data_IF_242632609889
#
_entry.id   IF_242632609889
#
_cell.length_a   1.000
_cell.length_b   1.000
_cell.length_c   1.000
_cell.angle_alpha   90.00
_cell.angle_beta   90.00
_cell.angle_gamma   90.00
#
_symmetry.space_group_name_H-M   'P 1'
#
loop_
_entity.id
_entity.type
_entity.pdbx_description
1 polymer ?
#
# COMPACT_ATOMS: atom_id res chain seq x y z
N UNK A 1 7.67 -14.04 -3.48
CA UNK A 1 6.74 -13.69 -3.51
C UNK A 1 6.17 -14.49 -5.36
N UNK A 2 5.00 -14.40 -5.43
CA UNK A 2 4.75 -14.99 -6.76
C UNK A 2 5.36 -13.79 -7.87
N UNK A 3 5.62 -14.11 -8.84
CA UNK A 3 6.19 -13.21 -10.11
C UNK A 3 5.03 -12.86 -10.94
N UNK A 4 3.51 -13.49 -11.06
CA UNK A 4 2.69 -13.33 -11.54
C UNK A 4 2.02 -12.42 -10.72
N UNK A 5 1.85 -11.95 -9.35
CA UNK A 5 1.17 -11.02 -8.63
C UNK A 5 1.88 -10.20 -8.74
N UNK A 6 3.03 -9.66 -8.84
CA UNK A 6 3.88 -8.54 -9.38
C UNK A 6 4.00 -8.03 -10.97
N UNK A 7 3.57 -9.19 -11.98
CA UNK A 7 2.79 -8.76 -13.18
C UNK A 7 2.08 -8.04 -13.17
N UNK A 8 0.51 -8.24 -12.32
CA UNK A 8 -0.19 -7.56 -12.38
C UNK A 8 -0.58 -6.13 -11.81
N UNK A 9 0.55 -6.12 -10.65
CA UNK A 9 1.14 -4.62 -10.17
C UNK A 9 1.79 -4.15 -10.96
N UNK A 10 2.67 -4.60 -11.83
CA UNK A 10 3.34 -3.86 -12.72
C UNK A 10 4.21 -3.31 -12.59
N UNK A 11 5.35 -4.21 -11.27
CA UNK A 11 6.42 -4.29 -10.68
C UNK A 11 6.99 -4.81 -10.79
N UNK A 12 7.47 -5.76 -11.87
CA UNK A 12 7.92 -7.23 -11.88
C UNK A 12 8.98 -6.75 -12.43
N UNK A 13 9.85 -5.79 -13.38
CA UNK A 13 10.79 -5.05 -14.09
C UNK A 13 11.92 -5.30 -12.75
N UNK A 14 11.84 -4.78 -11.27
CA UNK A 14 12.31 -4.97 -10.13
C UNK A 14 12.25 -5.62 -9.54
N UNK A 15 11.93 -7.08 -9.71
CA UNK A 15 11.88 -8.42 -8.64
C UNK A 15 13.53 -9.05 -8.90
N UNK A 16 13.71 -9.59 -8.09
CA UNK A 16 15.22 -10.38 -7.65
C UNK A 16 14.74 -11.37 -7.84
N UNK A 17 14.56 -12.36 -8.52
CA UNK A 17 14.78 -13.77 -8.25
C UNK A 17 15.63 -14.74 -7.57
N UNK A 18 14.98 -15.49 -6.87
CA UNK A 18 15.63 -16.74 -6.19
C UNK A 18 16.31 -17.88 -6.44
N UNK A 19 17.61 -17.75 -6.42
CA UNK A 19 18.53 -19.11 -7.05
C UNK A 19 17.55 -20.48 -6.62
N UNK A 20 17.61 -20.60 -5.80
CA UNK A 20 16.32 -21.97 -4.99
C UNK A 20 15.32 -21.66 -4.16
N UNK A 21 14.09 -21.56 -4.58
CA UNK A 21 13.04 -20.78 -4.14
C UNK A 21 12.29 -22.33 -3.95
N UNK A 22 11.13 -22.32 -2.70
CA UNK A 22 10.99 -23.19 -1.96
C UNK A 22 9.63 -23.76 -2.56
N UNK A 23 9.03 -22.92 -3.65
CA UNK A 23 7.77 -23.36 -4.70
C UNK A 23 8.07 -21.70 -5.71
N UNK A 24 6.95 -22.14 -6.28
CA UNK A 24 7.01 -20.95 -7.47
C UNK A 24 5.96 -19.60 -6.72
N UNK A 25 5.38 -19.88 -6.04
CA UNK A 25 4.27 -19.14 -5.30
C UNK A 25 5.80 -18.00 -4.21
N UNK A 26 6.86 -18.88 -3.88
CA UNK A 26 8.17 -18.03 -3.28
C UNK A 26 9.01 -18.08 -4.08
N UNK A 27 9.53 -17.20 -5.88
CA UNK A 27 10.06 -17.29 -6.48
C UNK A 27 11.30 -15.98 -6.33
N UNK A 28 10.59 -15.11 -6.09
CA UNK A 28 10.92 -14.17 -6.18
C UNK A 28 11.33 -13.03 -4.51
N UNK A 29 11.92 -12.43 -4.22
CA UNK A 29 12.17 -11.38 -3.57
C UNK A 29 10.53 -10.47 -3.58
N UNK A 30 10.59 -9.66 -2.49
CA UNK A 30 9.26 -8.78 -2.26
C UNK A 30 9.63 -7.33 -2.63
N UNK A 31 9.34 -6.96 -3.96
CA UNK A 31 9.14 -5.09 -4.14
C UNK A 31 8.19 -4.10 -3.20
N UNK A 32 7.25 -4.80 -2.74
CA UNK A 32 5.96 -4.21 -2.14
C UNK A 32 6.25 -5.42 -1.33
N UNK A 33 4.69 -4.12 -0.09
CA UNK A 33 4.29 -4.87 0.86
C UNK A 33 2.61 -5.33 0.47
N UNK A 34 2.28 -4.24 -0.60
CA UNK A 34 1.26 -3.89 -1.14
C UNK A 34 0.45 -5.61 -1.28
N UNK A 35 0.98 -6.53 -2.23
CA UNK A 35 0.19 -7.81 -2.27
C UNK A 35 0.25 -8.58 -0.40
N UNK A 36 1.15 -8.80 0.60
CA UNK A 36 1.19 -9.13 1.48
C UNK A 36 -0.24 -8.44 2.46
N UNK A 37 -0.62 -7.42 2.61
CA UNK A 37 -1.81 -6.74 2.33
C UNK A 37 -3.31 -6.68 2.20
N UNK A 38 -3.09 -7.49 0.58
CA UNK A 38 -4.15 -7.32 -0.52
C UNK A 38 -4.81 -9.24 -0.13
N UNK A 39 -3.40 -10.10 0.27
CA UNK A 39 -3.60 -11.52 0.66
C UNK A 39 -4.50 -11.41 2.36
N UNK A 40 -3.72 -10.46 3.07
CA UNK A 40 -4.72 -10.65 4.45
C UNK A 40 -5.87 -9.93 4.75
N UNK A 41 -6.28 -8.90 3.54
CA UNK A 41 -7.44 -8.37 3.10
C UNK A 41 -8.44 -9.46 2.86
N UNK A 42 -8.06 -9.78 1.49
CA UNK A 42 -8.98 -11.25 0.87
C UNK A 42 -9.02 -12.62 2.13
N UNK A 43 -8.42 -12.93 3.04
CA UNK A 43 -8.32 -13.75 3.73
C UNK A 43 -9.25 -13.31 4.90
N UNK A 44 -9.91 -12.24 5.14
CA UNK A 44 -10.61 -11.44 6.40
C UNK A 44 -12.24 -11.06 5.77
N UNK A 45 -11.68 -10.70 4.53
CA UNK A 45 -13.21 -10.82 3.76
C UNK A 45 -13.91 -12.45 3.65
N UNK A 46 -12.96 -12.98 3.13
CA UNK A 46 -13.34 -14.57 3.33
C UNK A 46 -14.16 -15.23 4.61
N UNK A 47 -13.98 -14.46 6.01
CA UNK A 47 -14.39 -14.63 7.12
C UNK A 47 -15.49 -13.31 8.07
N UNK A 48 -16.14 -12.67 6.90
CA UNK A 48 -17.26 -11.37 7.04
C UNK A 48 -16.42 -10.46 7.48
N UNK A 49 -15.26 -10.32 7.83
CA UNK A 49 -14.46 -8.97 7.95
C UNK A 49 -14.91 -7.71 7.08
N UNK A 50 -15.83 -7.11 7.92
CA UNK A 50 -16.52 -6.21 6.48
C UNK A 50 -15.40 -4.98 6.74
N UNK A 51 -14.73 -4.28 7.84
CA UNK A 51 -13.97 -3.31 8.26
C UNK A 51 -12.54 -3.49 8.83
N UNK A 52 -11.97 -3.11 8.15
CA UNK A 52 -10.37 -3.38 8.18
C UNK A 52 -9.18 -2.03 8.00
N UNK A 53 -8.58 -1.98 9.00
CA UNK A 53 -7.75 -1.57 9.06
C UNK A 53 -6.37 -2.46 9.53
N UNK A 54 -5.19 -2.13 7.75
CA UNK A 54 -4.19 -3.16 8.32
C UNK A 54 -3.32 -2.15 7.77
N UNK A 55 -1.86 -2.74 8.68
CA UNK A 55 -0.82 -2.24 8.16
C UNK A 55 0.36 -3.07 8.34
N UNK A 56 2.04 -2.64 7.89
CA UNK A 56 3.14 -3.85 7.42
C UNK A 56 3.82 -3.14 7.68
N UNK A 57 5.22 -3.52 8.42
CA UNK A 57 6.71 -2.76 8.20
C UNK A 57 7.06 -3.75 7.87
N UNK A 58 8.18 -3.54 6.95
CA UNK A 58 8.99 -4.72 6.25
C UNK A 58 9.96 -4.72 5.26
N UNK A 59 10.91 -4.85 4.86
CA UNK A 59 12.21 -4.92 3.95
C UNK A 59 11.40 -5.25 2.85
N UNK A 60 11.79 -4.85 1.99
CA UNK A 60 11.67 -4.69 0.30
C UNK A 60 12.85 -4.57 -0.17
N UNK A 61 13.09 -4.90 -1.52
CA UNK A 61 14.10 -5.19 -2.59
C UNK A 61 13.69 -4.65 -3.77
N UNK A 62 15.12 -3.87 -4.64
CA UNK A 62 14.81 -3.39 -6.12
C UNK A 62 16.02 -3.83 -6.57
N UNK A 63 15.40 -4.22 -8.14
CA UNK A 63 16.85 -4.08 -8.44
C UNK A 63 17.51 -2.99 -9.47
N UNK A 64 17.27 -1.90 -9.66
CA UNK A 64 17.48 -0.65 -9.85
C UNK A 64 18.62 -0.31 -8.40
N UNK A 65 17.83 -0.27 -7.17
CA UNK A 65 18.78 -0.16 -6.20
C UNK A 65 18.93 -1.26 -5.10
N UNK A 66 20.04 -1.91 -5.23
CA UNK A 66 20.07 -3.82 -4.55
C UNK A 66 20.20 -3.57 -3.12
N UNK A 67 19.87 -2.62 -2.54
CA UNK A 67 19.71 -2.06 -0.94
C UNK A 67 18.42 -2.31 -0.75
N UNK A 68 18.14 -3.27 0.47
CA UNK A 68 16.77 -3.50 1.35
C UNK A 68 16.71 -2.07 1.79
N UNK A 69 15.17 -1.65 1.51
CA UNK A 69 14.57 -1.05 2.42
C UNK A 69 13.63 -1.46 3.49
N UNK A 70 13.70 -0.37 4.43
CA UNK A 70 12.66 -0.54 5.41
C UNK A 70 11.43 0.12 5.05
N UNK A 71 10.09 0.06 4.83
CA UNK A 71 8.98 0.34 4.03
C UNK A 71 8.15 0.13 5.20
N UNK A 72 7.34 1.05 5.45
CA UNK A 72 5.58 0.94 6.37
C UNK A 72 4.79 0.84 5.22
N UNK A 73 3.60 0.04 4.87
CA UNK A 73 2.64 0.17 4.13
C UNK A 73 1.14 0.10 5.11
N UNK A 74 0.09 0.37 4.40
CA UNK A 74 -1.37 1.12 4.86
C UNK A 74 -2.29 0.15 4.43
N UNK A 75 -3.32 -0.37 4.65
CA UNK A 75 -4.37 -0.81 3.51
C UNK A 75 -5.66 -0.18 4.55
N UNK A 76 -6.66 0.15 3.90
CA UNK A 76 -8.11 0.49 4.63
C UNK A 76 -9.04 0.03 4.13
N UNK A 77 -10.14 -0.99 4.48
CA UNK A 77 -11.13 -1.37 4.16
C UNK A 77 -12.85 -1.08 4.88
N UNK A 78 -13.64 -0.95 4.10
CA UNK A 78 -14.90 -0.14 4.46
C UNK A 78 -16.10 -0.80 3.43
N UNK A 79 -16.72 -1.81 3.96
CA UNK A 79 -18.00 -1.95 3.34
C UNK A 79 -18.42 -2.33 4.16
N UNK A 80 -18.93 -1.52 5.60
CA UNK A 80 -20.24 -1.93 6.01
C UNK A 80 -21.19 -0.32 5.54
N UNK A 81 -22.60 -1.10 4.79
CA UNK A 81 -23.49 -0.09 4.43
C UNK A 81 -24.11 0.68 5.38
N UNK A 82 -24.01 0.04 6.88
CA UNK A 82 -24.37 0.55 7.94
C UNK A 82 -23.04 1.13 9.04
N UNK A 83 -23.27 2.71 8.27
CA UNK A 83 -23.08 3.35 9.47
C UNK A 83 -23.95 3.84 10.31
N UNK A 84 -23.54 3.51 11.74
CA UNK A 84 -24.41 3.66 13.14
C UNK A 84 -24.96 5.09 13.02
N UNK A 85 -26.60 5.31 13.11
CA UNK A 85 -26.86 6.70 13.14
C UNK A 85 -26.17 7.70 13.59
N UNK A 86 -24.98 7.13 14.53
CA UNK A 86 -23.72 7.84 15.32
C UNK A 86 -22.32 8.12 14.06
N UNK A 87 -22.18 7.31 13.47
CA UNK A 87 -20.68 7.18 13.14
C UNK A 87 -20.34 7.79 11.73
N UNK A 88 -19.78 8.95 12.00
CA UNK A 88 -19.47 10.22 10.86
C UNK A 88 -18.04 9.66 10.13
N UNK A 89 -17.94 8.32 10.46
CA UNK A 89 -16.37 8.64 10.26
C UNK A 89 -16.37 8.01 8.28
N UNK A 90 -16.28 8.37 7.29
CA UNK A 90 -15.58 7.80 6.28
C UNK A 90 -14.40 7.35 5.75
N UNK A 91 -14.50 5.88 5.81
CA UNK A 91 -12.82 6.23 5.07
C UNK A 91 -12.12 6.31 4.01
N UNK A 92 -12.58 7.64 3.60
CA UNK A 92 -12.07 8.59 2.36
C UNK A 92 -10.39 8.48 2.16
N UNK A 93 -10.14 9.40 1.22
CA UNK A 93 -8.97 9.79 0.84
C UNK A 93 -8.68 10.91 1.93
N UNK A 94 -9.21 11.76 2.85
CA UNK A 94 -9.30 12.67 3.31
C UNK A 94 -8.05 11.69 4.87
N UNK A 95 -9.25 10.99 5.21
CA UNK A 95 -9.50 10.61 5.98
C UNK A 95 -7.58 9.84 6.18
N UNK A 96 -7.62 9.11 5.10
CA UNK A 96 -6.08 8.38 5.33
C UNK A 96 -4.68 9.85 4.88
N UNK A 97 -4.93 10.71 4.15
CA UNK A 97 -4.58 11.83 4.45
C UNK A 97 -3.92 12.28 5.59
N UNK A 98 -5.30 12.47 6.64
CA UNK A 98 -5.45 13.02 8.09
C UNK A 98 -4.09 11.72 9.01
N UNK A 99 -4.22 10.67 8.64
CA UNK A 99 -3.47 9.87 9.16
C UNK A 99 -2.14 9.98 9.17
N UNK A 100 -1.87 10.17 8.07
CA UNK A 100 -0.46 9.93 7.52
C UNK A 100 0.22 11.76 7.80
N UNK A 101 -0.45 12.84 8.03
CA UNK A 101 -0.18 13.92 8.82
C UNK A 101 0.00 13.89 10.38
N UNK A 102 -0.82 13.43 10.66
CA UNK A 102 -0.78 12.83 12.29
C UNK A 102 0.80 11.89 12.47
N UNK A 103 1.03 11.07 11.64
CA UNK A 103 2.59 10.65 11.35
C UNK A 103 3.44 10.69 11.40
N UNK A 104 3.18 12.08 10.64
CA UNK A 104 4.58 13.08 9.76
C UNK A 104 4.74 13.34 11.61
N UNK A 105 3.36 14.07 12.55
CA UNK A 105 3.77 15.32 13.57
C UNK A 105 4.55 14.50 14.02
N UNK A 106 4.15 13.06 14.24
CA UNK A 106 3.98 12.66 15.80
C UNK A 106 6.00 12.01 15.67
N UNK A 107 6.57 11.77 13.99
CA UNK A 107 7.83 11.45 13.52
C UNK A 107 8.47 12.76 13.47
N UNK A 108 8.08 13.93 13.67
CA UNK A 108 8.53 15.25 13.56
C UNK A 108 9.12 15.49 12.00
N UNK A 109 8.57 14.95 10.91
CA UNK A 109 8.93 15.19 9.55
C UNK A 109 8.39 17.21 9.74
N UNK A 110 9.59 16.91 8.40
CA UNK A 110 8.86 18.53 8.12
C UNK A 110 7.73 18.32 7.22
N UNK A 111 7.39 19.35 6.75
CA UNK A 111 5.81 19.67 5.85
C UNK A 111 5.28 18.65 4.95
N UNK A 112 4.44 18.05 4.75
CA UNK A 112 4.40 16.96 3.47
C UNK A 112 3.70 17.75 2.14
N UNK A 113 4.07 17.43 1.33
CA UNK A 113 3.51 17.92 0.11
C UNK A 113 2.69 17.00 -1.03
N UNK A 114 1.63 17.37 -1.39
CA UNK A 114 0.49 16.48 -2.00
C UNK A 114 0.25 16.59 -3.52
N UNK A 115 1.12 15.57 -4.47
CA UNK A 115 0.69 15.79 -5.77
C UNK A 115 -0.24 14.80 -6.41
N UNK A 116 -0.64 15.47 -7.63
CA UNK A 116 -1.34 14.38 -8.14
C UNK A 116 -0.60 13.06 -8.92
N UNK A 117 -0.93 11.95 -8.16
CA UNK A 117 -0.41 10.72 -8.89
C UNK A 117 -0.38 10.15 -10.54
N UNK A 118 0.45 9.98 -11.05
CA UNK A 118 -0.11 8.90 -12.56
C UNK A 118 0.34 7.59 -12.33
N UNK A 119 0.28 6.72 -10.96
CA UNK A 119 0.47 5.63 -11.08
C UNK A 119 -1.03 4.82 -11.13
N UNK A 120 -0.49 3.71 -11.91
CA UNK A 120 -2.30 3.48 -13.07
C UNK A 120 -2.82 2.05 -12.00
N UNK A 121 -1.97 2.01 -10.73
CA UNK A 121 -3.01 1.10 -9.56
C UNK A 121 -3.88 1.59 -8.68
N UNK A 122 -3.54 3.14 -8.96
CA UNK A 122 -4.42 4.18 -7.74
C UNK A 122 -5.27 4.90 -8.86
N UNK A 123 -6.68 5.47 -8.24
CA UNK A 123 -7.68 6.00 -9.04
C UNK A 123 -6.83 7.23 -8.77
N UNK A 124 -7.14 7.52 -10.22
CA UNK A 124 -7.12 9.31 -10.90
C UNK A 124 -7.33 10.45 -9.83
N UNK A 125 -8.52 10.18 -9.49
CA UNK A 125 -8.90 11.59 -8.55
C UNK A 125 -9.28 10.95 -7.01
N UNK A 126 -8.67 10.22 -6.38
CA UNK A 126 -8.42 9.64 -4.76
C UNK A 126 -7.26 8.96 -4.95
N UNK A 127 -6.11 9.91 -4.97
CA UNK A 127 -4.74 9.76 -5.12
C UNK A 127 -3.66 10.42 -5.40
N UNK A 128 -2.50 10.36 -4.64
CA UNK A 128 -1.83 11.59 -4.62
C UNK A 128 -0.39 10.48 -4.53
N UNK A 129 0.92 11.43 -4.87
CA UNK A 129 1.98 11.19 -4.69
C UNK A 129 2.32 12.26 -3.38
N UNK A 130 3.72 11.53 -2.37
CA UNK A 130 3.37 11.89 -0.87
C UNK A 130 5.22 12.73 -0.68
N UNK A 131 4.85 14.27 -1.04
CA UNK A 131 6.36 14.27 -0.85
C UNK A 131 7.31 15.35 0.09
N UNK A 132 8.60 15.23 0.99
CA UNK A 132 9.14 16.06 1.14
C UNK A 132 10.10 16.95 0.41
N UNK A 133 9.82 17.99 1.19
CA UNK A 133 10.43 19.13 0.11
C UNK A 133 10.44 18.75 -1.30
N UNK A 134 11.69 18.26 -2.13
CA UNK A 134 11.55 18.08 -3.25
C UNK A 134 11.82 16.81 -3.88
N UNK A 135 11.57 15.85 -2.64
CA UNK A 135 11.58 14.44 -2.85
C UNK A 135 10.54 13.25 -2.59
N UNK A 136 10.06 12.63 -3.69
CA UNK A 136 8.74 11.96 -2.94
C UNK A 136 9.24 10.91 -1.91
N UNK A 137 8.42 10.61 -1.37
CA UNK A 137 8.77 9.65 0.24
C UNK A 137 7.66 8.73 -0.48
N UNK A 138 6.24 8.51 -0.76
CA UNK A 138 5.58 7.42 -1.25
C UNK A 138 4.55 8.45 -1.81
N UNK A 139 3.38 6.81 -2.00
CA UNK A 139 2.05 7.56 -2.77
C UNK A 139 1.08 6.68 -1.71
N UNK A 140 -0.48 7.56 -1.66
CA UNK A 140 -1.55 7.30 -1.31
C UNK A 140 -2.72 7.45 -2.00
N UNK A 141 -3.61 6.52 -2.06
CA UNK A 141 -4.98 6.35 -3.01
C UNK A 141 -5.90 5.28 -2.92
N UNK A 142 -6.90 5.60 -3.10
CA UNK A 142 -7.82 4.30 -3.37
C UNK A 142 -7.03 3.47 -4.50
N UNK A 143 -7.50 2.32 -4.68
CA UNK A 143 -7.00 1.37 -5.67
C UNK A 143 -8.19 1.45 -6.83
N UNK A 144 -7.71 1.16 -8.27
CA UNK A 144 -8.92 1.04 -9.20
C UNK A 144 -9.68 0.07 -9.11
N UNK A 145 -8.87 -1.47 -8.80
CA UNK A 145 -9.24 -2.27 -9.27
C UNK A 145 -9.26 -3.51 -7.54
N UNK A 146 -10.41 -4.18 -7.49
CA UNK A 146 -10.15 -5.50 -6.69
C UNK A 146 -8.71 -6.25 -6.97
N UNK A 147 -7.77 -6.20 -6.38
CA UNK A 147 -6.53 -6.90 -6.82
C UNK A 147 -6.99 -8.40 -5.97
#
# INVERSE_FOLDING_TARGET
>A
MDAKVLENLNIAEESIALKNPLNNSLSTLRTSLLPSLAESLEFNLNREQNYLKLFEIGKTFSKKNPKESLNLAALLYDNEKMKNWNSNQNLDFYHLKGIIEDLATEFRLSELSWKKTTNDLLHPYASADIFQKIKKLDLLGALIQDI
#
